data_IF_611710255304
#
_entry.id   IF_611710255304
#
_cell.length_a   1.000
_cell.length_b   1.000
_cell.length_c   1.000
_cell.angle_alpha   90.00
_cell.angle_beta   90.00
_cell.angle_gamma   90.00
#
_symmetry.space_group_name_H-M   'P 1'
#
loop_
_entity.id
_entity.type
_entity.pdbx_description
1 polymer ?
#
# COMPACT_ATOMS: atom_id res chain seq x y z
N UNK A 1 4.67 12.29 18.04
CA UNK A 1 3.56 11.60 17.48
C UNK A 1 3.46 10.07 16.58
N UNK A 2 3.03 9.32 16.95
CA UNK A 2 2.82 7.91 16.88
C UNK A 2 2.48 7.66 15.46
N UNK A 3 2.74 7.87 13.95
CA UNK A 3 2.20 8.40 13.02
C UNK A 3 2.53 6.98 12.14
N UNK A 4 0.88 6.63 11.78
CA UNK A 4 0.82 5.87 11.26
C UNK A 4 1.19 5.77 9.56
N UNK A 5 2.17 4.96 8.72
CA UNK A 5 2.63 5.29 7.54
C UNK A 5 1.24 4.19 6.29
N UNK A 6 0.67 4.60 5.70
CA UNK A 6 0.52 3.48 4.21
C UNK A 6 1.31 3.61 3.65
N UNK A 7 1.68 1.78 3.64
CA UNK A 7 3.46 1.49 2.37
C UNK A 7 2.84 0.75 1.68
N UNK A 8 2.14 1.39 0.12
CA UNK A 8 1.59 0.41 -0.93
C UNK A 8 3.14 -0.21 -1.31
N UNK A 9 3.05 -2.02 -1.35
CA UNK A 9 3.67 -2.34 -2.42
C UNK A 9 3.79 -2.56 -3.66
N UNK A 10 4.15 -2.31 -5.00
CA UNK A 10 3.78 -2.53 -6.30
C UNK A 10 5.08 -2.51 -6.79
N UNK A 11 5.01 -3.83 -7.91
CA UNK A 11 5.90 -3.69 -8.99
C UNK A 11 5.07 -4.23 -10.01
N UNK A 12 5.77 -3.82 -11.20
CA UNK A 12 5.60 -4.31 -12.46
C UNK A 12 5.86 -5.69 -13.11
N UNK A 13 6.60 -6.13 -12.71
CA UNK A 13 7.05 -7.57 -12.81
C UNK A 13 6.34 -9.20 -12.41
N UNK A 14 5.18 -8.95 -12.71
CA UNK A 14 4.19 -9.91 -12.56
C UNK A 14 4.40 -10.97 -14.10
N UNK A 15 4.46 -12.11 -12.96
CA UNK A 15 4.94 -13.36 -13.96
C UNK A 15 3.25 -13.82 -14.44
N UNK A 16 2.46 -13.61 -13.98
CA UNK A 16 0.89 -14.07 -14.57
C UNK A 16 0.17 -13.09 -15.56
N UNK A 17 0.59 -11.56 -15.45
CA UNK A 17 0.02 -10.77 -16.46
C UNK A 17 1.53 -9.28 -16.17
N UNK A 18 1.82 -9.24 -17.07
CA UNK A 18 3.00 -8.25 -16.84
C UNK A 18 2.36 -6.60 -16.82
N UNK A 19 3.35 -5.97 -16.30
CA UNK A 19 1.92 -4.45 -16.18
C UNK A 19 0.94 -4.64 -16.07
N UNK A 20 0.29 -5.97 -15.25
CA UNK A 20 -0.97 -5.65 -14.37
C UNK A 20 -1.62 -4.11 -13.28
N UNK A 21 -0.16 -3.39 -12.96
CA UNK A 21 -0.77 -2.01 -12.61
C UNK A 21 -1.22 -0.58 -13.02
N UNK A 22 -0.36 -0.87 -14.27
CA UNK A 22 -0.76 0.28 -15.25
C UNK A 22 -1.35 0.46 -16.17
N UNK A 23 -1.71 -1.32 -16.33
CA UNK A 23 -2.86 -1.37 -18.02
C UNK A 23 -4.18 -1.06 -17.45
N UNK A 24 -4.86 -0.52 -18.73
CA UNK A 24 -6.02 0.61 -18.43
C UNK A 24 -7.03 -0.24 -18.10
N UNK A 25 -7.75 -0.19 -16.46
CA UNK A 25 -8.73 -0.94 -15.96
C UNK A 25 -10.44 -0.19 -15.59
N UNK A 26 -9.75 0.79 -15.46
CA UNK A 26 -11.58 1.41 -15.72
C UNK A 26 -10.92 3.01 -16.05
N UNK A 27 -11.83 3.62 -16.83
CA UNK A 27 -11.86 4.58 -17.44
C UNK A 27 -10.25 5.22 -17.65
N UNK A 28 -9.63 4.14 -18.21
CA UNK A 28 -7.75 4.46 -19.21
C UNK A 28 -7.41 4.19 -17.78
N UNK A 29 -7.69 4.33 -16.73
CA UNK A 29 -6.72 4.38 -15.28
C UNK A 29 -6.37 3.15 -14.79
N UNK A 30 -5.34 2.71 -14.65
CA UNK A 30 -4.45 1.28 -14.12
C UNK A 30 -4.85 1.30 -12.75
N UNK A 31 -5.03 -0.04 -12.13
CA UNK A 31 -5.10 -0.07 -11.09
C UNK A 31 -4.04 0.67 -9.81
N UNK A 32 -3.32 0.95 -10.03
CA UNK A 32 -2.44 1.39 -9.14
C UNK A 32 -2.47 3.36 -8.90
N UNK A 33 -2.87 3.67 -10.17
CA UNK A 33 -3.41 5.12 -9.95
C UNK A 33 -4.75 5.76 -9.54
N UNK A 34 -5.67 4.27 -9.57
CA UNK A 34 -7.03 4.32 -8.64
C UNK A 34 -6.96 4.16 -7.45
N UNK A 35 -5.74 3.19 -7.10
CA UNK A 35 -5.85 2.84 -5.62
C UNK A 35 -5.01 4.47 -4.87
N UNK A 36 -4.34 4.76 -5.36
CA UNK A 36 -3.72 5.97 -4.95
C UNK A 36 -4.88 7.33 -4.86
N UNK A 37 -5.55 7.24 -6.27
CA UNK A 37 -6.64 8.49 -5.87
C UNK A 37 -7.74 8.23 -5.33
N UNK A 38 -8.04 7.08 -4.70
CA UNK A 38 -8.90 6.59 -3.94
C UNK A 38 -7.89 6.70 -2.25
N UNK A 39 -6.92 6.33 -1.92
CA UNK A 39 -6.22 6.93 -1.00
C UNK A 39 -5.77 8.59 -0.37
N UNK A 40 -5.29 9.07 -1.76
CA UNK A 40 -5.27 10.69 -1.16
C UNK A 40 -6.72 11.42 -1.11
N UNK A 41 -7.68 10.66 -1.37
CA UNK A 41 -9.02 11.56 -1.31
C UNK A 41 -9.52 11.35 0.10
N UNK A 42 -8.76 10.65 1.44
CA UNK A 42 -9.01 10.53 3.19
C UNK A 42 -7.61 10.23 3.55
N UNK A 43 -6.60 10.12 3.14
CA UNK A 43 -5.05 9.94 3.50
C UNK A 43 -4.02 11.21 3.13
N UNK A 44 -3.43 11.99 4.15
CA UNK A 44 -2.59 12.70 4.05
C UNK A 44 -1.39 12.27 3.06
N UNK A 45 -0.92 12.91 1.77
CA UNK A 45 -0.33 12.64 0.60
C UNK A 45 0.92 11.91 1.19
N UNK A 46 1.69 12.60 2.82
CA UNK A 46 2.46 12.72 3.24
C UNK A 46 2.74 11.50 4.09
N UNK A 47 1.89 10.98 4.62
CA UNK A 47 1.45 9.53 4.90
C UNK A 47 1.34 8.05 3.87
N UNK A 48 1.67 8.23 2.83
CA UNK A 48 1.46 7.26 2.13
C UNK A 48 3.26 7.03 1.26
N UNK A 49 3.08 5.84 1.11
CA UNK A 49 4.46 5.89 0.46
C UNK A 49 4.28 4.29 -0.41
N UNK A 50 5.04 4.66 -1.66
CA UNK A 50 4.92 3.38 -2.61
C UNK A 50 6.00 2.78 -2.22
N UNK A 51 6.49 1.48 -1.97
CA UNK A 51 7.38 0.72 -2.42
C UNK A 51 7.96 -0.42 -2.86
N UNK A 52 8.58 0.13 -4.01
CA UNK A 52 9.06 -0.50 -5.33
C UNK A 52 10.50 -0.78 -5.53
N UNK A 53 10.70 -1.60 -6.38
CA UNK A 53 12.06 -1.97 -6.16
C UNK A 53 13.23 -1.62 -7.29
N UNK A 54 14.66 -1.28 -7.64
CA UNK A 54 15.05 -0.65 -8.30
C UNK A 54 15.42 -0.80 -9.55
N UNK A 55 14.88 -2.12 -9.94
CA UNK A 55 14.24 -2.02 -11.61
C UNK A 55 14.22 -1.29 -12.36
N UNK A 56 14.36 -0.97 -13.53
CA UNK A 56 13.99 0.31 -14.37
C UNK A 56 12.42 0.19 -15.07
N UNK A 57 11.94 -1.04 -15.08
CA UNK A 57 11.02 -1.35 -15.01
C UNK A 57 9.37 -0.76 -14.15
N UNK A 58 9.70 -0.68 -13.46
CA UNK A 58 8.95 0.26 -11.68
C UNK A 58 9.25 2.00 -11.90
N UNK A 59 9.97 2.39 -13.04
CA UNK A 59 10.09 3.80 -12.87
C UNK A 59 8.86 4.48 -13.21
N UNK A 60 7.92 3.66 -14.21
CA UNK A 60 6.06 3.90 -14.59
C UNK A 60 5.50 4.46 -12.88
N UNK A 61 5.70 3.48 -12.12
CA UNK A 61 5.15 3.72 -10.55
C UNK A 61 5.51 4.34 -9.85
N UNK A 62 6.76 5.13 -10.09
CA UNK A 62 7.41 6.14 -9.40
C UNK A 62 6.95 7.77 -10.00
N UNK A 63 6.72 7.43 -11.14
CA UNK A 63 5.91 8.44 -12.13
C UNK A 63 4.49 9.32 -11.66
N UNK A 64 3.84 7.73 -11.38
CA UNK A 64 2.86 7.70 -11.31
C UNK A 64 2.57 8.41 -9.55
N UNK A 65 3.38 7.88 -8.59
CA UNK A 65 3.37 8.41 -7.03
C UNK A 65 3.86 9.98 -7.13
N UNK A 66 4.77 10.32 -7.82
CA UNK A 66 4.87 11.38 -8.02
C UNK A 66 3.84 12.47 -8.80
N UNK A 67 2.90 12.14 -9.41
CA UNK A 67 1.94 12.73 -9.92
C UNK A 67 0.64 13.13 -9.29
N UNK A 68 0.59 12.03 -8.26
CA UNK A 68 -0.22 12.01 -6.81
C UNK A 68 0.11 12.70 -6.03
N UNK A 69 1.36 12.87 -5.74
CA UNK A 69 2.17 13.80 -4.95
C UNK A 69 2.30 13.03 -3.70
N UNK A 70 2.74 11.33 -3.61
CA UNK A 70 2.84 10.53 -2.62
C UNK A 70 4.38 10.55 -2.69
N UNK A 71 4.91 9.88 -1.29
CA UNK A 71 6.37 9.44 -1.63
C UNK A 71 6.62 8.24 -1.83
N UNK A 72 7.89 7.92 -2.14
CA UNK A 72 8.28 6.23 -2.82
C UNK A 72 9.71 5.93 -2.12
N UNK A 73 9.38 5.11 -2.22
CA UNK A 73 11.14 3.87 -1.59
C UNK A 73 11.23 2.84 -2.68
N UNK A 74 12.68 3.29 -2.99
CA UNK A 74 13.02 1.88 -4.31
C UNK A 74 13.89 1.54 -3.33
N UNK A 75 13.86 -0.22 -3.48
CA UNK A 75 14.49 -1.09 -2.43
C UNK A 75 14.92 -2.84 -3.42
N UNK A 76 14.84 -3.59 -2.65
CA UNK A 76 15.57 -5.01 -2.72
C UNK A 76 14.22 -5.55 -4.17
N UNK A 77 14.33 -5.87 -5.45
CA UNK A 77 13.61 -6.72 -6.03
C UNK A 77 13.19 -7.81 -5.23
N UNK A 78 13.96 -8.61 -4.59
CA UNK A 78 13.71 -9.85 -3.93
C UNK A 78 13.24 -10.09 -2.74
N UNK A 79 13.56 -9.02 -2.12
CA UNK A 79 13.10 -9.18 -0.59
C UNK A 79 12.36 -7.89 -0.05
N UNK A 80 11.52 -8.59 -0.55
CA UNK A 80 10.22 -7.95 -0.01
C UNK A 80 10.04 -7.54 1.38
N UNK A 81 10.53 -7.90 2.56
CA UNK A 81 10.31 -7.80 4.02
C UNK A 81 11.46 -6.69 4.37
N UNK A 82 12.86 -6.94 3.89
CA UNK A 82 13.55 -5.58 3.91
C UNK A 82 13.20 -4.13 2.90
N UNK A 83 12.81 -4.46 2.14
CA UNK A 83 12.21 -2.94 1.31
C UNK A 83 11.36 -2.75 2.13
N UNK A 84 10.14 -3.13 3.26
CA UNK A 84 9.19 -2.37 3.93
C UNK A 84 10.12 -1.85 5.26
N UNK A 85 11.09 -2.61 5.62
CA UNK A 85 11.66 -2.35 6.65
C UNK A 85 12.56 -0.46 6.27
N UNK A 86 13.16 -0.77 5.19
CA UNK A 86 14.07 0.39 4.54
C UNK A 86 13.19 1.26 4.21
N UNK A 87 11.75 1.27 3.58
CA UNK A 87 10.81 2.45 3.66
C UNK A 87 10.38 2.89 4.68
N UNK A 88 9.80 2.07 6.00
CA UNK A 88 9.55 2.31 7.24
C UNK A 88 10.90 3.22 7.87
N UNK A 89 11.84 2.69 7.79
CA UNK A 89 12.82 3.64 8.09
C UNK A 89 13.39 4.62 7.59
N UNK A 90 13.45 5.00 6.31
CA UNK A 90 13.73 5.97 5.73
C UNK A 90 12.17 7.44 5.82
N UNK A 91 11.03 7.20 5.62
CA UNK A 91 10.43 7.93 6.41
C UNK A 91 9.78 7.64 7.38
N UNK A 92 10.59 7.39 8.70
CA UNK A 92 10.07 7.45 9.95
C UNK A 92 9.10 6.84 10.54
N UNK A 93 8.39 5.80 9.79
CA UNK A 93 7.13 5.04 9.67
C UNK A 93 7.33 4.45 11.11
N UNK A 94 6.40 4.45 12.44
CA UNK A 94 6.59 3.09 13.72
C UNK A 94 5.20 2.46 13.43
N UNK A 95 4.57 3.38 12.84
CA UNK A 95 3.29 2.07 12.61
C UNK A 95 3.14 2.09 10.99
N UNK A 96 3.03 0.93 10.67
CA UNK A 96 2.75 0.82 9.26
C UNK A 96 1.50 -0.25 8.93
N UNK A 97 0.53 0.37 7.72
CA UNK A 97 -0.58 0.34 7.26
C UNK A 97 0.22 -0.65 5.85
N UNK A 98 -0.14 -2.37 5.58
CA UNK A 98 0.81 -2.34 4.41
C UNK A 98 -0.99 -2.45 3.51
N UNK A 99 -1.05 -2.09 2.01
CA UNK A 99 -1.76 -1.89 1.23
C UNK A 99 -1.39 -2.86 0.21
N UNK A 100 -1.89 -3.53 -0.48
CA UNK A 100 -1.15 -4.22 -1.84
C UNK A 100 -2.18 -3.54 -3.19
N UNK A 101 -1.06 -3.47 -3.76
CA UNK A 101 -1.55 -2.60 -5.13
C UNK A 101 -1.95 -3.52 -6.21
N UNK A 102 -2.71 -4.69 -6.22
CA UNK A 102 -3.55 -5.37 -6.81
C UNK A 102 -5.28 -5.65 -6.59
N UNK A 103 -5.04 -4.26 -5.44
CA UNK A 103 -6.92 -4.68 -4.77
C UNK A 103 -7.51 -3.54 -4.95
N UNK A 104 -8.04 -2.94 -6.25
CA UNK A 104 -8.81 -1.80 -6.30
C UNK A 104 -9.92 -1.63 -5.85
N UNK A 105 -10.46 -2.64 -4.70
CA UNK A 105 -11.30 -2.20 -3.98
C UNK A 105 -11.64 -2.11 -3.27
N UNK A 106 -10.55 -1.72 -2.20
CA UNK A 106 -9.92 -1.23 -1.02
C UNK A 106 -11.16 -0.43 -0.53
N UNK A 107 -11.44 -0.99 0.51
CA UNK A 107 -12.49 -0.29 1.20
C UNK A 107 -11.52 0.50 2.58
N UNK A 108 -11.66 1.92 2.17
CA UNK A 108 -11.70 3.59 2.42
C UNK A 108 -12.51 3.12 4.18
N UNK A 109 -13.47 3.04 3.91
CA UNK A 109 -14.01 3.15 5.69
C UNK A 109 -13.33 2.20 6.51
N UNK A 110 -13.27 0.73 5.97
CA UNK A 110 -12.61 -0.21 7.02
C UNK A 110 -11.21 0.58 7.16
N UNK A 111 -10.23 0.89 5.90
CA UNK A 111 -9.52 1.75 6.16
C UNK A 111 -8.88 2.68 7.47
N UNK A 112 -9.71 3.53 6.80
CA UNK A 112 -9.90 4.90 8.04
C UNK A 112 -9.91 3.85 9.62
N UNK A 113 -11.41 3.30 9.59
CA UNK A 113 -11.16 2.65 11.08
C UNK A 113 -9.72 2.30 11.57
N UNK A 114 -9.50 0.99 10.94
CA UNK A 114 -7.67 0.58 11.21
C UNK A 114 -7.17 1.16 11.71
N UNK A 115 -6.29 2.45 10.59
CA UNK A 115 -6.10 3.60 10.80
C UNK A 115 -5.69 4.41 12.57
N UNK A 116 -7.24 4.28 12.20
CA UNK A 116 -7.68 5.26 14.08
C UNK A 116 -7.58 4.33 15.26
N UNK A 117 -7.85 3.43 15.24
CA UNK A 117 -7.52 2.56 16.20
C UNK A 117 -5.91 1.52 16.51
N UNK A 118 -5.19 1.75 15.47
CA UNK A 118 -3.50 1.27 15.40
C UNK A 118 -3.06 2.50 15.62
N UNK A 119 -3.19 3.61 15.51
CA UNK A 119 -2.72 4.82 16.26
C UNK A 119 -2.98 4.94 17.53
N UNK A 120 -3.94 4.17 17.99
CA UNK A 120 -4.44 4.32 19.50
C UNK A 120 -3.73 3.17 20.47
N UNK A 121 -3.63 2.28 19.85
CA UNK A 121 -3.08 0.91 21.15
C UNK A 121 -1.51 0.97 20.74
N UNK A 122 -1.37 -0.06 21.53
CA UNK A 122 -0.16 -0.48 22.15
C UNK A 122 0.38 -2.00 21.24
N UNK A 123 -0.82 -2.30 20.13
CA UNK A 123 -0.49 -3.68 19.70
C UNK A 123 0.44 -3.65 18.21
N UNK A 124 1.39 -5.08 18.49
CA UNK A 124 2.24 -5.13 17.28
C UNK A 124 2.01 -5.47 16.06
N UNK A 125 0.48 -5.85 16.05
CA UNK A 125 -0.37 -6.13 14.42
C UNK A 125 -2.25 -5.93 15.48
N UNK A 126 -2.47 -5.57 14.02
CA UNK A 126 -3.96 -5.70 13.96
C UNK A 126 -4.53 -5.83 12.71
N UNK A 127 -5.34 -6.76 12.07
CA UNK A 127 -6.23 -7.07 11.12
C UNK A 127 -7.55 -7.42 11.05
N UNK A 128 -8.33 -7.08 9.92
CA UNK A 128 -10.04 -7.99 10.49
C UNK A 128 -10.69 -9.31 9.90
N UNK A 129 -11.03 -9.72 10.92
CA UNK A 129 -11.55 -11.58 10.64
C UNK A 129 -13.16 -10.94 10.49
N UNK A 130 -13.43 -12.31 9.36
CA UNK A 130 -15.07 -12.39 9.25
C UNK A 130 -16.09 -12.98 10.20
N UNK A 131 -17.22 -13.07 10.44
CA UNK A 131 -17.31 -13.16 11.85
C UNK A 131 -17.08 -14.76 11.93
N UNK A 132 -17.45 -15.16 11.46
CA UNK A 132 -17.14 -17.04 10.95
C UNK A 132 -15.40 -16.90 11.81
N UNK A 133 -14.45 -15.73 12.03
CA UNK A 133 -12.92 -16.06 12.51
C UNK A 133 -12.21 -16.16 11.09
N UNK A 134 -12.76 -16.74 9.84
CA UNK A 134 -12.00 -16.12 8.18
C UNK A 134 -11.04 -15.00 8.67
N UNK A 135 -9.57 -15.06 8.44
CA UNK A 135 -8.81 -13.76 8.06
C UNK A 135 -9.20 -12.79 7.12
N UNK A 136 -9.38 -11.77 7.05
CA UNK A 136 -9.92 -10.72 5.51
C UNK A 136 -9.00 -10.82 4.70
N UNK A 137 -7.54 -11.13 4.92
CA UNK A 137 -6.06 -11.56 3.88
C UNK A 137 -7.06 -12.50 2.85
N UNK A 138 -7.56 -13.49 3.41
CA UNK A 138 -8.28 -14.18 2.85
C UNK A 138 -9.58 -14.08 1.76
N UNK A 139 -9.70 -13.10 1.74
CA UNK A 139 -10.83 -12.78 1.09
C UNK A 139 -10.62 -11.68 0.33
N UNK A 140 -9.97 -11.32 -0.75
CA UNK A 140 -9.38 -10.44 -1.88
C UNK A 140 -9.91 -9.13 -1.32
N UNK A 141 -10.52 -8.29 0.32
CA UNK A 141 -10.20 -7.16 0.70
C UNK A 141 -9.60 -6.82 2.24
N UNK A 142 -8.53 -7.78 2.13
CA UNK A 142 -7.57 -7.67 3.46
C UNK A 142 -6.76 -6.38 3.36
N UNK A 143 -6.79 -5.70 4.33
CA UNK A 143 -5.41 -5.05 4.39
C UNK A 143 -4.85 -5.50 5.93
N UNK A 144 -3.79 -4.80 6.30
CA UNK A 144 -3.28 -5.03 7.99
C UNK A 144 -2.57 -3.92 8.98
N UNK A 145 -2.64 -3.64 10.05
CA UNK A 145 -1.82 -2.90 10.31
C UNK A 145 -0.32 -3.53 10.59
N UNK A 146 1.06 -3.13 10.80
CA UNK A 146 2.10 -3.66 11.79
C UNK A 146 2.64 -2.75 12.36
#
# INVERSE_FOLDING_TARGET
MNEAKIIIQARTGSTRLPQKMILPFYENEGIFSLILKRLTSIIDKNNIILATSTNENNDVLTDIAKEYGVNYFRGSENDVLQRFIDAANEFNAKKIIRVCADNPFLDLEFLNFLLDNFKKSDYDYMSFMTSNGTPTIKTHYGFWAE
#
